data_IF_814658363901
#
_entry.id   IF_814658363901
#
_cell.length_a   1.000
_cell.length_b   1.000
_cell.length_c   1.000
_cell.angle_alpha   90.00
_cell.angle_beta   90.00
_cell.angle_gamma   90.00
#
_symmetry.space_group_name_H-M   'P 1'
#
loop_
_entity.id
_entity.type
_entity.pdbx_description
1 polymer ?
#
# COMPACT_ATOMS: atom_id res chain seq x y z
N UNK A 1 17.48 -2.79 -11.16
CA UNK A 1 17.38 -1.56 -10.36
C UNK A 1 16.62 -0.41 -11.15
N UNK A 2 15.69 -0.19 -11.17
CA UNK A 2 14.94 1.39 -11.84
C UNK A 2 15.60 2.30 -11.13
N UNK A 3 15.61 3.21 -11.96
CA UNK A 3 16.49 4.86 -11.60
C UNK A 3 14.74 6.02 -11.40
N UNK A 4 14.93 5.30 -10.01
CA UNK A 4 13.77 6.36 -9.15
C UNK A 4 14.26 7.36 -8.62
N UNK A 5 14.04 8.53 -8.79
CA UNK A 5 14.47 9.82 -7.96
C UNK A 5 13.51 10.58 -6.85
N UNK A 6 13.86 11.21 -6.15
CA UNK A 6 13.16 11.62 -4.53
C UNK A 6 12.91 12.58 -5.13
N UNK A 7 12.75 13.37 -6.31
CA UNK A 7 12.20 14.59 -6.67
C UNK A 7 11.12 14.44 -7.79
N UNK A 8 10.76 12.55 -8.20
CA UNK A 8 9.74 12.35 -8.87
C UNK A 8 8.76 11.67 -7.64
N UNK A 9 9.01 11.62 -6.37
CA UNK A 9 7.91 11.25 -5.42
C UNK A 9 7.65 12.35 -4.54
N UNK A 10 8.66 13.57 -4.65
CA UNK A 10 7.92 15.24 -4.16
C UNK A 10 6.84 15.41 -5.09
N UNK A 11 6.87 15.09 -6.13
CA UNK A 11 5.21 15.56 -7.03
C UNK A 11 3.74 15.20 -6.13
N UNK A 12 4.28 14.00 -5.69
CA UNK A 12 2.89 13.20 -4.98
C UNK A 12 2.85 13.55 -3.20
N UNK A 13 3.93 13.91 -2.86
CA UNK A 13 4.24 14.16 -1.35
C UNK A 13 5.10 15.39 -0.99
N UNK A 14 4.21 15.70 -0.34
CA UNK A 14 5.23 17.57 -0.23
C UNK A 14 6.03 17.15 1.00
N UNK A 15 6.70 16.56 1.61
CA UNK A 15 7.47 16.04 2.68
C UNK A 15 8.06 15.04 2.48
N UNK A 16 9.66 14.85 2.93
CA UNK A 16 10.53 14.75 3.11
C UNK A 16 10.67 13.50 3.89
N UNK A 17 9.88 14.06 4.77
CA UNK A 17 10.05 12.65 6.14
C UNK A 17 9.13 11.73 6.22
N UNK A 18 7.36 12.54 5.68
CA UNK A 18 6.44 11.62 5.28
C UNK A 18 6.75 10.42 3.83
N UNK A 19 7.63 11.07 3.23
CA UNK A 19 7.81 9.99 2.07
C UNK A 19 8.66 8.89 2.52
N UNK A 20 9.63 9.26 3.40
CA UNK A 20 10.29 8.02 4.02
C UNK A 20 9.67 6.97 4.93
N UNK A 21 8.62 7.86 5.59
CA UNK A 21 7.68 6.89 6.38
C UNK A 21 6.76 6.13 5.79
N UNK A 22 5.73 6.35 4.43
CA UNK A 22 4.94 6.27 3.51
C UNK A 22 5.89 5.12 2.75
N UNK A 23 7.33 4.95 2.42
CA UNK A 23 7.76 3.92 1.55
C UNK A 23 7.95 2.82 2.44
N UNK A 24 8.39 3.11 3.68
CA UNK A 24 8.69 2.38 4.85
C UNK A 24 7.82 1.28 5.01
N UNK A 25 6.28 2.43 5.21
CA UNK A 25 5.37 1.59 5.34
C UNK A 25 4.63 0.46 4.36
N UNK A 26 4.91 1.27 3.40
CA UNK A 26 4.61 0.36 2.09
C UNK A 26 5.36 -0.48 1.47
N UNK A 27 6.53 -1.01 1.47
CA UNK A 27 7.93 -1.53 1.54
C UNK A 27 7.63 -2.56 2.46
N UNK A 28 7.05 -2.94 3.44
CA UNK A 28 6.93 -3.65 4.85
C UNK A 28 5.79 -5.00 4.18
N UNK A 29 4.70 -4.40 3.63
CA UNK A 29 3.64 -4.77 3.15
C UNK A 29 3.89 -5.99 2.01
N UNK A 30 4.59 -4.90 0.89
CA UNK A 30 5.11 -5.69 0.04
C UNK A 30 6.28 -7.23 0.21
N UNK A 31 6.91 -6.43 1.47
CA UNK A 31 7.92 -7.75 1.82
C UNK A 31 7.13 -8.80 3.01
N UNK A 32 6.48 -8.24 3.67
CA UNK A 32 5.48 -9.46 4.07
C UNK A 32 4.59 -9.95 3.54
N UNK A 33 4.32 -10.16 2.10
CA UNK A 33 3.64 -10.20 1.16
C UNK A 33 1.83 -10.38 1.14
N UNK A 34 1.79 -9.08 2.33
CA UNK A 34 0.13 -8.47 2.93
C UNK A 34 -0.51 -8.22 1.63
N UNK A 35 -0.25 -7.74 0.88
CA UNK A 35 -0.67 -6.72 -0.12
C UNK A 35 -0.11 -6.47 -1.85
N UNK A 36 -0.33 -7.32 -2.81
CA UNK A 36 0.26 -6.97 -4.21
C UNK A 36 1.25 -5.51 -4.75
N UNK A 37 2.22 -5.61 -5.44
CA UNK A 37 2.48 -4.57 -6.14
C UNK A 37 1.50 -3.85 -7.25
N UNK A 38 1.37 -2.33 -6.87
CA UNK A 38 0.82 -1.93 -8.22
C UNK A 38 1.56 -1.79 -9.40
N UNK A 39 2.47 -1.51 -8.91
CA UNK A 39 3.49 -1.48 -10.30
C UNK A 39 4.43 -3.02 -10.76
N UNK A 40 4.73 -3.33 -11.67
CA UNK A 40 5.54 -4.57 -12.24
C UNK A 40 6.93 -4.69 -11.27
N UNK A 41 7.02 -6.03 -10.91
CA UNK A 41 8.43 -6.17 -10.56
C UNK A 41 9.48 -6.25 -11.90
N UNK A 42 10.72 -5.45 -11.48
CA UNK A 42 11.66 -5.34 -12.41
C UNK A 42 12.72 -5.81 -11.58
N UNK A 43 13.02 -7.07 -10.79
CA UNK A 43 13.47 -7.39 -10.18
C UNK A 43 14.48 -6.59 -8.85
N UNK A 44 13.24 -5.81 -8.59
CA UNK A 44 13.51 -4.52 -7.94
C UNK A 44 13.10 -4.65 -6.42
N UNK A 45 13.99 -4.47 -5.41
CA UNK A 45 13.77 -4.25 -3.96
C UNK A 45 12.41 -3.66 -3.58
N UNK A 46 11.51 -4.14 -2.30
CA UNK A 46 10.32 -3.81 -1.92
C UNK A 46 10.49 -2.51 -1.90
N UNK A 47 11.53 -1.77 -1.43
CA UNK A 47 11.95 -0.23 -1.23
C UNK A 47 11.76 0.60 -2.22
N UNK A 48 12.14 -0.14 -3.72
CA UNK A 48 11.87 0.35 -4.66
C UNK A 48 11.08 0.45 -5.70
N UNK A 49 10.28 -0.48 -5.18
CA UNK A 49 8.76 -1.24 -6.25
C UNK A 49 7.95 0.35 -4.81
N UNK A 50 7.87 0.48 -3.97
CA UNK A 50 7.00 1.34 -3.05
C UNK A 50 7.08 2.82 -3.37
N UNK A 51 8.45 3.15 -3.55
CA UNK A 51 8.89 4.52 -4.07
C UNK A 51 8.35 4.98 -5.77
N UNK A 52 8.39 3.58 -6.64
CA UNK A 52 7.86 4.05 -7.82
C UNK A 52 6.29 4.14 -7.76
N UNK A 53 5.77 3.06 -6.75
CA UNK A 53 4.08 3.42 -6.96
C UNK A 53 3.88 4.76 -5.91
N UNK A 54 4.57 5.34 -5.10
CA UNK A 54 4.40 6.75 -5.05
C UNK A 54 5.12 7.83 -5.79
N UNK A 55 5.80 7.32 -6.70
CA UNK A 55 6.21 8.24 -8.27
C UNK A 55 5.24 8.49 -8.99
N UNK A 56 4.22 7.30 -8.98
CA UNK A 56 3.47 7.11 -10.03
C UNK A 56 1.72 7.56 -9.42
N UNK A 57 1.79 7.81 -8.25
CA UNK A 57 0.48 8.53 -7.05
C UNK A 57 -0.36 7.17 -6.94
N UNK A 58 -0.15 5.73 -7.43
CA UNK A 58 -0.92 4.56 -7.16
C UNK A 58 -0.55 4.66 -5.33
N UNK A 59 0.35 4.62 -4.53
CA UNK A 59 0.32 4.88 -3.05
C UNK A 59 0.86 6.60 -2.56
N UNK A 60 -0.47 6.42 -1.60
CA UNK A 60 -0.53 7.94 -0.76
C UNK A 60 -0.93 7.66 0.37
N UNK A 61 -0.69 8.56 1.15
CA UNK A 61 -1.03 8.56 2.90
C UNK A 61 -2.37 8.42 2.97
N UNK A 62 -3.32 9.10 2.27
CA UNK A 62 -4.52 8.76 2.24
C UNK A 62 -5.00 7.50 1.78
N UNK A 63 -4.65 7.05 0.38
CA UNK A 63 -4.69 5.72 -0.08
C UNK A 63 -4.06 4.55 1.00
N UNK A 64 -3.12 4.64 1.86
CA UNK A 64 -2.93 3.77 2.58
C UNK A 64 -3.72 4.01 4.39
N UNK A 65 -4.45 4.61 4.42
CA UNK A 65 -5.41 5.01 5.28
C UNK A 65 -6.61 4.42 5.18
N UNK A 66 -7.40 4.70 4.03
CA UNK A 66 -8.30 4.03 3.60
C UNK A 66 -8.44 2.22 3.80
N UNK A 67 -6.93 1.44 3.27
CA UNK A 67 -6.93 0.52 3.10
C UNK A 67 -6.81 -0.04 4.54
N UNK A 68 -5.82 0.43 5.23
CA UNK A 68 -5.98 0.17 6.71
C UNK A 68 -7.55 -0.17 7.57
N UNK A 69 -8.19 0.79 7.21
CA UNK A 69 -9.79 1.27 7.85
C UNK A 69 -10.49 -0.04 6.63
N UNK A 70 -10.35 -0.70 5.89
CA UNK A 70 -10.64 -1.62 5.39
C UNK A 70 -10.18 -3.27 5.76
N UNK A 71 -8.78 -3.24 6.01
CA UNK A 71 -8.58 -4.59 6.18
C UNK A 71 -8.87 -4.41 7.95
N UNK A 72 -9.26 -3.66 8.48
CA UNK A 72 -10.30 -3.74 10.05
C UNK A 72 -11.72 -4.14 9.89
N UNK A 73 -12.67 -3.87 9.22
CA UNK A 73 -13.98 -3.91 8.80
C UNK A 73 -14.52 -5.33 8.05
N UNK A 74 -13.44 -6.12 7.47
CA UNK A 74 -13.64 -7.39 6.74
C UNK A 74 -13.64 -8.48 8.04
N UNK A 75 -13.49 -8.41 9.23
CA UNK A 75 -13.24 -10.18 10.19
C UNK A 75 -14.70 -9.49 10.83
N UNK A 76 -15.79 -8.77 10.44
CA UNK A 76 -17.38 -8.14 11.21
C UNK A 76 -18.24 -9.06 10.04
N UNK A 77 -18.15 -9.09 8.96
CA UNK A 77 -19.15 -9.20 7.87
C UNK A 77 -19.23 -10.82 7.40
N UNK A 78 -17.70 -11.30 8.26
CA UNK A 78 -17.82 -12.95 8.34
C UNK A 78 -18.40 -14.08 8.65
N UNK A 79 -19.43 -13.32 9.90
CA UNK A 79 -19.98 -14.04 10.99
C UNK A 79 -21.88 -13.79 10.97
N UNK A 80 -22.52 -13.22 9.90
CA UNK A 80 -24.10 -12.68 9.75
C UNK A 80 -24.09 -13.50 8.49
N UNK A 81 -23.65 -14.35 7.73
CA UNK A 81 -24.07 -14.58 6.75
C UNK A 81 -24.85 -16.30 6.88
N UNK A 82 -24.82 -16.61 8.26
CA UNK A 82 -25.47 -18.42 8.36
C UNK A 82 -26.57 -18.35 9.37
N UNK A 83 -27.46 -17.76 9.53
CA UNK A 83 -28.75 -17.99 10.80
C UNK A 83 -29.87 -17.39 9.17
N UNK A 84 -30.26 -17.75 8.68
CA UNK A 84 -31.57 -18.74 8.50
C UNK A 84 -31.75 -19.95 9.05
N UNK A 85 -32.83 -19.74 9.64
CA UNK A 85 -33.38 -20.95 10.12
C UNK A 85 -34.80 -21.35 9.20
N UNK A 86 -34.12 -22.25 8.39
CA UNK A 86 -35.22 -23.24 7.12
C UNK A 86 -36.16 -23.83 8.38
N UNK A 87 -37.68 -23.38 8.29
CA UNK A 87 -38.86 -23.87 8.58
C UNK A 87 -39.82 -24.40 7.81
#
# INVERSE_FOLDING_TARGET
MARVTVEDCLENVENRFELVMLASKRARQLATGGKDAKVAWENDKPTVVALREVAEGLVTNAIMAEEALQDQQEPLYSLEATDEPAE
#
